data_IF_356797852596
#
_entry.id   IF_356797852596
#
_cell.length_a   1.000
_cell.length_b   1.000
_cell.length_c   1.000
_cell.angle_alpha   90.00
_cell.angle_beta   90.00
_cell.angle_gamma   90.00
#
_symmetry.space_group_name_H-M   'P 1'
#
loop_
_entity.id
_entity.type
_entity.pdbx_description
1 polymer ?
#
# COMPACT_ATOMS: atom_id res chain seq x y z
N UNK A 1 -26.08 -38.47 -9.09
CA UNK A 1 -25.83 -37.80 -9.94
C UNK A 1 -26.33 -36.25 -9.61
N UNK A 2 -25.31 -35.35 -9.46
CA UNK A 2 -25.91 -34.09 -9.58
C UNK A 2 -24.37 -33.39 -9.34
N UNK A 3 -23.94 -32.67 -10.44
CA UNK A 3 -22.87 -32.54 -11.09
C UNK A 3 -23.25 -30.85 -10.58
N UNK A 4 -23.06 -30.33 -9.41
CA UNK A 4 -22.56 -29.27 -9.21
C UNK A 4 -21.90 -28.40 -9.51
N UNK A 5 -22.31 -27.47 -10.76
CA UNK A 5 -21.78 -26.58 -11.59
C UNK A 5 -20.98 -25.35 -10.42
N UNK A 6 -19.96 -25.73 -10.22
CA UNK A 6 -19.40 -24.69 -9.75
C UNK A 6 -18.98 -23.39 -10.97
N UNK A 7 -19.59 -22.05 -10.37
CA UNK A 7 -19.84 -21.07 -11.17
C UNK A 7 -18.17 -20.73 -11.47
N UNK A 8 -17.92 -20.60 -12.87
CA UNK A 8 -16.69 -20.12 -13.84
C UNK A 8 -16.54 -19.14 -13.27
N UNK A 9 -15.87 -18.55 -12.05
CA UNK A 9 -15.58 -16.82 -11.73
C UNK A 9 -14.61 -16.76 -13.03
N UNK A 10 -14.61 -15.54 -13.47
CA UNK A 10 -14.14 -14.58 -14.02
C UNK A 10 -12.60 -14.10 -13.64
N UNK A 11 -11.94 -15.37 -13.52
CA UNK A 11 -10.15 -15.11 -13.26
C UNK A 11 -9.38 -13.83 -13.35
N UNK A 12 -10.17 -13.63 -14.88
CA UNK A 12 -9.27 -12.27 -15.67
C UNK A 12 -9.29 -10.62 -14.77
N UNK A 13 -10.47 -10.46 -14.75
CA UNK A 13 -10.73 -8.85 -13.77
C UNK A 13 -9.84 -9.10 -12.52
N UNK A 14 -10.17 -10.55 -11.40
CA UNK A 14 -9.30 -10.80 -10.09
C UNK A 14 -7.80 -10.40 -10.31
N UNK A 15 -7.06 -10.44 -11.60
CA UNK A 15 -5.98 -10.55 -12.10
C UNK A 15 -5.62 -9.40 -12.04
N UNK A 16 -6.50 -8.53 -12.97
CA UNK A 16 -6.28 -6.95 -13.41
C UNK A 16 -6.16 -6.28 -11.95
N UNK A 17 -7.43 -6.42 -11.14
CA UNK A 17 -7.54 -5.44 -10.29
C UNK A 17 -6.43 -5.63 -8.87
N UNK A 18 -6.01 -6.85 -8.97
CA UNK A 18 -5.05 -7.14 -8.41
C UNK A 18 -3.70 -6.74 -8.62
N UNK A 19 -3.12 -6.88 -9.97
CA UNK A 19 -1.82 -6.01 -10.74
C UNK A 19 -2.13 -4.91 -10.33
N UNK A 20 -2.89 -4.10 -10.90
CA UNK A 20 -3.53 -2.68 -10.91
C UNK A 20 -3.31 -1.73 -9.16
N UNK A 21 -4.00 -2.52 -8.35
CA UNK A 21 -3.60 -2.34 -6.81
C UNK A 21 -1.73 -2.29 -6.47
N UNK A 22 -1.34 -3.29 -6.97
CA UNK A 22 0.04 -3.50 -6.77
C UNK A 22 1.13 -2.32 -7.09
N UNK A 23 0.68 -2.18 -8.45
CA UNK A 23 1.16 -1.36 -9.29
C UNK A 23 0.83 0.27 -8.78
N UNK A 24 -0.27 0.66 -7.69
CA UNK A 24 -0.44 2.10 -7.21
C UNK A 24 0.21 1.94 -6.14
N UNK A 25 0.67 0.95 -5.65
CA UNK A 25 1.04 0.85 -4.24
C UNK A 25 2.61 1.18 -4.39
N UNK A 26 2.94 0.30 -5.45
CA UNK A 26 4.44 0.89 -5.58
C UNK A 26 4.58 2.34 -6.26
N UNK A 27 3.99 2.81 -7.04
CA UNK A 27 3.62 4.10 -7.33
C UNK A 27 4.11 5.20 -6.38
N UNK A 28 2.64 5.22 -5.53
CA UNK A 28 3.00 5.57 -4.24
C UNK A 28 4.31 5.68 -2.94
N UNK A 29 4.82 4.25 -3.18
CA UNK A 29 5.96 4.75 -2.36
C UNK A 29 7.48 4.68 -3.14
N UNK A 30 7.23 4.90 -4.26
CA UNK A 30 8.08 5.34 -5.11
C UNK A 30 8.29 6.89 -5.25
N UNK A 31 7.01 7.18 -5.10
CA UNK A 31 7.16 8.68 -5.16
C UNK A 31 7.30 9.75 -3.40
N UNK A 32 6.96 8.78 -2.69
CA UNK A 32 7.44 9.32 -1.38
C UNK A 32 8.83 9.21 -1.34
N UNK A 33 9.13 8.06 -1.85
CA UNK A 33 10.76 8.02 -1.29
C UNK A 33 11.30 8.95 -1.98
N UNK A 34 11.63 9.74 -2.99
CA UNK A 34 11.70 10.58 -4.36
C UNK A 34 11.75 11.96 -2.87
N UNK A 35 10.03 11.91 -2.52
CA UNK A 35 10.04 13.38 -1.83
C UNK A 35 10.66 13.09 -0.55
N UNK A 36 10.74 11.91 0.08
CA UNK A 36 11.59 12.12 1.18
C UNK A 36 13.34 12.60 1.06
N UNK A 37 13.91 12.15 0.38
CA UNK A 37 15.40 12.56 -0.14
C UNK A 37 15.13 13.81 -0.82
N UNK A 38 14.13 14.32 -1.64
CA UNK A 38 14.75 15.83 -2.32
C UNK A 38 13.65 16.95 -1.74
N UNK A 39 12.87 16.48 -1.25
CA UNK A 39 11.40 17.98 -1.03
C UNK A 39 11.52 17.73 0.82
N UNK A 40 10.91 16.93 1.33
CA UNK A 40 10.80 17.08 2.87
C UNK A 40 11.65 17.63 3.63
N UNK A 41 12.88 17.05 3.44
CA UNK A 41 14.57 17.64 4.47
C UNK A 41 14.06 19.11 4.36
N UNK A 42 13.69 19.58 3.36
CA UNK A 42 13.47 21.25 3.25
C UNK A 42 11.90 21.48 3.79
N UNK A 43 10.80 20.79 3.17
CA UNK A 43 9.97 21.35 3.79
C UNK A 43 9.40 20.82 5.72
N UNK A 44 9.72 19.84 5.91
CA UNK A 44 9.19 19.46 7.17
C UNK A 44 10.29 19.85 8.55
N UNK A 45 11.41 19.95 7.99
CA UNK A 45 12.41 20.45 8.77
C UNK A 45 13.74 21.63 8.64
N UNK A 46 13.17 22.09 8.24
CA UNK A 46 14.00 23.50 7.74
C UNK A 46 14.78 23.70 8.71
N UNK A 47 14.58 23.72 10.28
CA UNK A 47 15.50 24.84 11.09
C UNK A 47 16.72 22.91 11.21
N UNK A 48 16.70 21.85 10.88
CA UNK A 48 17.23 21.09 10.83
C UNK A 48 18.67 21.39 10.13
N UNK A 49 20.07 20.54 10.48
CA UNK A 49 20.99 20.78 9.77
C UNK A 49 20.58 19.36 8.41
N UNK A 50 21.59 19.96 7.18
CA UNK A 50 20.94 19.08 6.16
C UNK A 50 21.06 17.64 6.29
N UNK A 51 22.55 17.07 6.63
CA UNK A 51 22.27 15.94 6.86
C UNK A 51 21.29 15.26 7.44
N UNK A 52 20.52 15.83 9.18
CA UNK A 52 19.82 15.33 10.07
C UNK A 52 18.49 15.50 9.52
N UNK A 53 18.04 16.63 9.10
CA UNK A 53 16.96 16.66 8.11
C UNK A 53 16.64 15.40 7.08
N UNK A 54 17.57 15.26 6.37
CA UNK A 54 17.41 14.12 5.17
C UNK A 54 17.21 12.98 5.83
N UNK A 55 18.14 12.60 6.96
CA UNK A 55 17.87 11.21 7.91
C UNK A 55 17.06 11.21 8.45
N UNK A 56 15.80 12.31 9.04
CA UNK A 56 14.71 12.24 9.85
C UNK A 56 13.52 11.84 8.38
N UNK A 57 13.31 12.46 7.58
CA UNK A 57 12.68 12.63 6.31
C UNK A 57 13.11 11.30 6.03
N UNK A 58 13.77 10.53 5.82
CA UNK A 58 14.25 8.98 5.82
C UNK A 58 13.48 7.86 6.36
N UNK A 59 13.53 8.54 7.67
CA UNK A 59 13.03 7.75 8.93
C UNK A 59 11.67 7.85 8.87
N UNK A 60 10.99 8.77 8.75
CA UNK A 60 8.99 8.55 7.91
C UNK A 60 9.21 7.95 6.89
N UNK A 61 9.80 7.63 5.53
CA UNK A 61 9.73 6.82 4.78
C UNK A 61 10.20 4.85 5.56
N UNK A 62 10.71 4.86 6.61
CA UNK A 62 11.18 4.11 6.95
C UNK A 62 9.83 3.55 7.60
N UNK A 63 9.02 4.18 8.47
CA UNK A 63 7.86 4.05 9.08
C UNK A 63 6.74 3.41 8.32
N UNK A 64 6.70 3.95 7.23
CA UNK A 64 5.84 3.43 6.35
C UNK A 64 6.12 1.87 5.86
N UNK A 65 7.59 1.46 5.59
CA UNK A 65 7.79 -0.03 5.56
C UNK A 65 7.34 -1.10 6.88
N UNK A 66 7.56 -0.44 8.06
CA UNK A 66 6.79 -0.72 9.01
C UNK A 66 5.55 -0.97 9.17
N UNK A 67 4.56 -0.19 9.07
CA UNK A 67 3.28 0.01 8.62
C UNK A 67 2.80 -1.06 7.62
N UNK A 68 3.28 -1.46 6.74
CA UNK A 68 2.91 -2.40 5.52
C UNK A 68 2.75 -3.71 6.33
N UNK A 69 3.48 -4.44 7.21
CA UNK A 69 3.29 -5.64 7.54
C UNK A 69 2.09 -6.03 8.86
N UNK A 70 1.56 -4.50 9.42
CA UNK A 70 1.07 -4.44 10.47
C UNK A 70 -0.57 -4.25 9.40
N UNK A 71 -0.17 -3.59 8.68
CA UNK A 71 -1.51 -3.40 7.74
C UNK A 71 -1.45 -4.83 6.88
N UNK A 72 -1.21 -5.40 6.70
CA UNK A 72 -1.29 -6.76 5.59
C UNK A 72 -1.26 -7.67 6.47
N UNK A 73 -1.01 -7.75 7.99
CA UNK A 73 -1.93 -8.52 9.18
C UNK A 73 -2.95 -8.25 9.38
N UNK A 74 -3.39 -6.67 9.61
CA UNK A 74 -5.07 -6.37 10.13
C UNK A 74 -5.66 -6.31 8.45
N UNK A 75 -5.38 -6.03 7.73
CA UNK A 75 -6.52 -6.00 6.21
C UNK A 75 -6.21 -7.67 5.75
N UNK A 76 -5.17 -8.31 5.89
CA UNK A 76 -5.24 -9.70 6.02
C UNK A 76 -6.23 -10.31 6.53
N UNK A 77 -6.06 -10.47 7.93
CA UNK A 77 -7.79 -10.44 8.86
C UNK A 77 -8.77 -10.46 8.84
N UNK A 78 -9.30 -8.94 8.04
CA UNK A 78 -10.52 -8.40 7.96
C UNK A 78 -10.98 -9.40 6.60
N UNK A 79 -10.03 -8.83 5.86
CA UNK A 79 -10.01 -10.02 4.27
C UNK A 79 -10.64 -11.50 4.12
N UNK A 80 -10.07 -12.53 5.51
CA UNK A 80 -10.74 -13.56 5.87
C UNK A 80 -12.03 -13.20 6.14
N UNK A 81 -12.31 -12.10 7.10
CA UNK A 81 -13.31 -12.36 7.58
C UNK A 81 -15.03 -11.75 6.91
N UNK A 82 -14.53 -10.56 6.65
CA UNK A 82 -15.14 -9.80 5.74
C UNK A 82 -15.81 -10.16 4.09
N UNK A 83 -14.42 -10.82 3.79
CA UNK A 83 -14.30 -10.91 2.61
C UNK A 83 -13.30 -9.78 1.90
N UNK A 84 -12.34 -10.67 0.62
CA UNK A 84 -11.31 -10.64 0.31
C UNK A 84 -11.42 -9.55 -0.88
N UNK A 85 -12.39 -9.41 -1.46
CA UNK A 85 -12.69 -8.50 -2.47
C UNK A 85 -12.92 -7.57 -1.88
N UNK A 86 -13.65 -6.88 -1.22
CA UNK A 86 -14.31 -5.89 -0.51
C UNK A 86 -13.35 -5.18 0.44
N UNK A 87 -12.12 -5.74 0.97
CA UNK A 87 -11.00 -5.74 1.53
C UNK A 87 -10.24 -4.87 0.72
N UNK A 88 -10.02 -5.11 -1.22
CA UNK A 88 -8.96 -5.16 -1.65
C UNK A 88 -9.85 -3.47 -2.42
N UNK A 89 -10.62 -3.78 -2.00
CA UNK A 89 -11.37 -2.16 -2.70
C UNK A 89 -11.55 -1.22 -1.64
N UNK A 90 -11.79 -1.23 -0.24
CA UNK A 90 -11.48 -0.16 0.81
C UNK A 90 -10.11 -0.05 0.65
N UNK A 91 -8.98 -0.64 0.72
CA UNK A 91 -7.68 -0.37 0.55
C UNK A 91 -7.43 0.04 -0.13
N UNK A 92 -7.72 0.13 -1.28
CA UNK A 92 -7.34 0.74 -2.56
C UNK A 92 -8.13 2.40 -2.97
N UNK A 93 -8.95 2.22 -1.90
CA UNK A 93 -9.66 3.68 -1.77
C UNK A 93 -9.19 4.78 -0.53
N UNK A 94 -8.47 3.82 0.42
CA UNK A 94 -7.88 4.51 0.69
C UNK A 94 -6.83 5.26 0.90
N UNK A 95 -6.03 4.53 -0.12
CA UNK A 95 -4.57 5.06 -0.75
C UNK A 95 -5.01 6.15 -2.06
N UNK A 96 -5.91 6.08 -2.00
CA UNK A 96 -6.83 7.26 -3.27
C UNK A 96 -7.19 6.81 -4.74
#
# INVERSE_FOLDING_TARGET
>A
MATANAGQQKMGPVIFSSTLGTAIEWYDFFLYGTMATLVFPKVFFPKSDVFVGTLLALFTFLVGFIARPFGGALFGHLGDRIGRKSTLIATLMLMG
#
